data_IF_252860221571
#
_entry.id   IF_252860221571
#
_cell.length_a   1.000
_cell.length_b   1.000
_cell.length_c   1.000
_cell.angle_alpha   90.00
_cell.angle_beta   90.00
_cell.angle_gamma   90.00
#
_symmetry.space_group_name_H-M   'P 1'
#
loop_
_entity.id
_entity.type
_entity.pdbx_description
1 polymer ?
#
# COMPACT_ATOMS: atom_id res chain seq x y z
N UNK A 1 13.23 1.47 19.21
CA UNK A 1 14.46 2.27 18.87
C UNK A 1 14.53 3.64 19.58
N UNK A 2 13.40 5.17 19.81
CA UNK A 2 13.82 5.99 20.23
C UNK A 2 13.58 5.74 21.88
N UNK A 3 12.78 5.29 22.08
CA UNK A 3 12.47 5.07 23.81
C UNK A 3 14.23 4.36 24.36
N UNK A 4 14.27 3.07 23.56
CA UNK A 4 15.84 2.96 24.03
C UNK A 4 17.01 3.64 24.04
N UNK A 5 16.96 4.18 23.17
CA UNK A 5 18.07 5.16 22.48
C UNK A 5 17.93 6.85 23.79
N UNK A 6 16.55 6.94 23.79
CA UNK A 6 16.20 7.64 25.35
C UNK A 6 16.55 7.35 26.59
N UNK A 7 16.48 6.07 26.94
CA UNK A 7 16.67 5.18 28.27
C UNK A 7 18.19 4.74 28.26
N UNK A 8 18.90 5.23 27.03
CA UNK A 8 20.41 5.32 27.54
C UNK A 8 21.24 6.55 27.57
N UNK A 9 20.58 7.45 27.21
CA UNK A 9 21.63 8.15 26.83
C UNK A 9 20.77 9.68 26.98
N UNK A 10 19.34 9.54 27.82
CA UNK A 10 18.64 10.58 28.38
C UNK A 10 18.10 11.66 27.67
N UNK A 11 18.51 12.70 28.13
CA UNK A 11 18.37 14.60 27.23
C UNK A 11 20.03 14.41 26.13
N UNK A 12 21.00 13.95 25.98
CA UNK A 12 21.79 13.69 25.08
C UNK A 12 21.45 13.44 23.78
N UNK A 13 20.58 11.85 24.08
CA UNK A 13 19.61 11.02 22.84
C UNK A 13 18.70 11.53 22.12
N UNK A 14 17.96 13.12 22.91
CA UNK A 14 17.40 13.85 21.86
C UNK A 14 17.37 14.16 20.63
N UNK A 15 18.96 14.64 20.07
CA UNK A 15 19.60 15.26 18.97
C UNK A 15 19.39 13.97 18.18
N UNK A 16 19.31 13.22 19.00
CA UNK A 16 20.09 11.51 17.51
C UNK A 16 18.67 11.21 17.50
N UNK A 17 17.63 11.47 18.27
CA UNK A 17 16.15 10.85 18.49
C UNK A 17 15.17 11.81 17.33
N UNK A 18 15.87 13.36 17.42
CA UNK A 18 15.65 13.88 16.30
C UNK A 18 15.79 13.83 14.85
N UNK A 19 16.94 13.53 14.93
CA UNK A 19 17.57 12.88 13.59
C UNK A 19 16.79 11.62 12.91
N UNK A 20 16.56 10.66 13.74
CA UNK A 20 15.79 9.80 13.29
C UNK A 20 14.23 10.03 13.04
N UNK A 21 13.51 10.78 13.81
CA UNK A 21 12.41 11.51 13.80
C UNK A 21 12.21 12.38 12.24
N UNK A 22 12.77 13.17 11.86
CA UNK A 22 12.88 13.82 10.92
C UNK A 22 12.96 13.33 9.46
N UNK A 23 13.39 11.55 9.57
CA UNK A 23 13.81 10.85 8.41
C UNK A 23 12.10 11.04 7.39
N UNK A 24 11.03 10.62 8.55
CA UNK A 24 9.41 10.50 8.11
C UNK A 24 9.60 11.77 7.64
N UNK A 25 10.07 12.70 7.30
CA UNK A 25 10.21 13.63 6.26
C UNK A 25 10.00 13.64 4.11
N UNK A 26 10.94 12.45 4.75
CA UNK A 26 11.75 12.20 2.99
C UNK A 26 11.06 10.51 3.13
N UNK A 27 11.08 9.82 3.66
CA UNK A 27 11.00 8.12 3.58
C UNK A 27 9.14 7.94 4.32
N UNK A 28 8.98 6.52 3.94
CA UNK A 28 7.70 6.33 4.32
C UNK A 28 7.53 5.60 5.53
N UNK A 29 6.85 5.73 6.53
CA UNK A 29 6.71 5.10 7.52
C UNK A 29 6.91 3.54 7.86
N UNK A 30 6.75 2.85 6.83
CA UNK A 30 6.97 1.64 6.40
C UNK A 30 8.46 0.87 6.61
N UNK A 31 9.09 1.57 5.80
CA UNK A 31 10.75 2.04 6.04
C UNK A 31 11.42 2.58 6.79
N UNK A 32 10.94 3.11 7.73
CA UNK A 32 11.59 3.55 8.95
C UNK A 32 11.08 2.54 9.94
N UNK A 33 10.26 2.65 10.19
CA UNK A 33 10.11 1.21 11.00
C UNK A 33 10.82 -0.43 10.50
N UNK A 34 10.83 -0.88 9.53
CA UNK A 34 11.47 -1.88 9.28
C UNK A 34 12.70 -1.53 9.62
N UNK A 35 13.68 -0.43 8.84
CA UNK A 35 14.87 -0.01 9.80
C UNK A 35 15.30 0.02 11.41
N UNK A 36 13.92 0.44 11.98
CA UNK A 36 14.16 0.44 13.21
C UNK A 36 14.22 -0.63 13.96
N UNK A 37 13.01 -1.75 13.44
CA UNK A 37 13.20 -2.97 13.88
C UNK A 37 14.39 -4.19 13.59
N UNK A 38 15.02 -3.97 12.46
CA UNK A 38 16.13 -4.24 12.31
C UNK A 38 17.51 -3.78 13.14
N UNK A 39 17.39 -2.24 13.31
CA UNK A 39 18.73 -1.69 13.95
C UNK A 39 18.33 -2.31 15.67
N UNK A 40 17.36 -2.48 16.20
CA UNK A 40 17.06 -3.23 17.33
C UNK A 40 17.44 -4.44 17.60
N UNK A 41 17.33 -5.39 16.81
CA UNK A 41 17.68 -6.74 16.55
C UNK A 41 19.13 -7.00 16.51
N UNK A 42 19.80 -6.14 15.60
CA UNK A 42 21.03 -6.13 15.38
C UNK A 42 21.87 -5.09 16.67
N UNK A 43 21.12 -4.42 17.29
CA UNK A 43 21.94 -3.59 18.37
C UNK A 43 22.31 -2.24 17.48
N UNK A 44 22.14 -1.86 16.56
CA UNK A 44 22.96 -0.80 15.80
C UNK A 44 21.94 0.44 16.68
N UNK A 45 23.33 1.58 17.07
CA UNK A 45 22.57 2.91 17.40
C UNK A 45 22.95 3.44 17.37
N UNK A 46 23.70 4.15 16.03
CA UNK A 46 24.10 4.92 14.98
C UNK A 46 23.58 5.74 14.31
N UNK A 47 22.84 6.98 14.76
CA UNK A 47 21.82 7.71 13.40
C UNK A 47 22.42 7.74 12.14
N UNK A 48 23.59 7.53 12.10
CA UNK A 48 24.11 7.35 10.27
C UNK A 48 23.59 6.00 10.05
N UNK A 49 23.96 4.85 10.88
CA UNK A 49 23.80 3.30 9.94
C UNK A 49 22.14 3.60 9.98
N UNK A 50 20.89 4.11 10.87
CA UNK A 50 19.30 3.87 10.99
C UNK A 50 19.44 4.64 9.37
N UNK A 51 19.94 5.79 9.19
CA UNK A 51 19.77 6.53 7.95
C UNK A 51 19.63 5.95 6.49
N UNK A 52 21.07 4.78 6.88
CA UNK A 52 21.43 4.27 5.50
C UNK A 52 20.68 2.78 5.46
N UNK A 53 20.06 2.43 6.45
CA UNK A 53 19.03 1.39 6.17
C UNK A 53 17.61 1.72 5.33
N UNK A 54 17.45 2.83 6.44
CA UNK A 54 16.31 3.30 5.87
C UNK A 54 16.50 3.80 4.28
N UNK A 55 17.73 4.47 3.97
CA UNK A 55 17.89 4.42 2.58
C UNK A 55 17.32 2.84 1.46
N UNK A 56 18.25 2.15 2.09
CA UNK A 56 18.60 0.94 1.17
C UNK A 56 17.43 -0.07 1.38
N UNK A 57 16.81 0.30 2.80
CA UNK A 57 14.95 -0.42 2.09
C UNK A 57 14.24 0.31 1.15
N UNK A 58 14.33 1.70 1.43
CA UNK A 58 13.40 2.68 0.21
C UNK A 58 14.07 2.17 -1.44
N UNK A 59 15.30 1.64 -1.54
CA UNK A 59 15.79 1.53 -2.91
C UNK A 59 15.40 0.13 -2.89
N UNK A 60 15.44 -0.46 -2.46
CA UNK A 60 15.13 -1.75 -2.59
C UNK A 60 13.29 -2.10 -2.96
N UNK A 61 12.70 -1.45 -2.29
CA UNK A 61 11.13 -1.21 -2.48
C UNK A 61 10.69 -0.08 -2.99
N UNK A 62 12.03 0.41 -3.99
CA UNK A 62 10.83 0.95 -4.98
C UNK A 62 10.54 0.22 -6.13
N UNK A 63 9.30 0.01 -6.69
CA UNK A 63 9.32 -0.59 -8.10
C UNK A 63 9.76 -0.68 -8.58
N UNK A 64 10.43 -1.31 -9.02
CA UNK A 64 11.35 -1.36 -10.43
C UNK A 64 10.12 -1.03 -11.11
N UNK A 65 9.92 0.23 -12.37
CA UNK A 65 9.36 0.13 -13.91
C UNK A 65 9.60 -0.69 -14.17
N UNK A 66 8.90 -2.25 -14.37
CA UNK A 66 8.76 -3.35 -15.02
C UNK A 66 7.58 -2.09 -15.82
N UNK A 67 7.84 -2.36 -17.51
CA UNK A 67 6.23 -2.15 -17.87
C UNK A 67 5.51 -3.38 -17.68
N UNK A 68 4.66 -2.88 -17.32
CA UNK A 68 3.22 -3.44 -16.74
C UNK A 68 2.40 -3.91 -18.32
N UNK A 69 3.02 -4.51 -19.12
CA UNK A 69 2.45 -5.43 -20.00
C UNK A 69 1.34 -6.24 -19.45
N UNK A 70 0.71 -6.29 -18.52
CA UNK A 70 0.02 -7.20 -17.92
C UNK A 70 -1.24 -6.54 -17.34
N UNK A 71 -2.35 -6.42 -18.38
CA UNK A 71 -3.39 -6.20 -18.21
C UNK A 71 -3.99 -6.67 -16.89
N UNK A 72 -4.15 -5.67 -16.36
CA UNK A 72 -4.87 -5.66 -14.47
C UNK A 72 -6.39 -6.38 -14.68
N UNK A 73 -6.30 -7.77 -14.73
CA UNK A 73 -7.23 -8.83 -14.58
C UNK A 73 -7.55 -9.67 -13.56
N UNK A 74 -8.50 -9.53 -12.54
CA UNK A 74 -8.47 -9.69 -11.21
C UNK A 74 -8.94 -11.47 -11.64
N UNK A 75 -8.32 -12.39 -12.05
CA UNK A 75 -8.18 -13.96 -12.77
C UNK A 75 -8.44 -14.43 -11.05
N UNK A 76 -9.74 -14.81 -10.90
CA UNK A 76 -10.12 -15.39 -9.04
C UNK A 76 -11.69 -16.34 -10.12
N UNK A 77 -11.32 -17.42 -9.38
CA UNK A 77 -12.41 -18.53 -9.94
C UNK A 77 -13.85 -18.27 -9.69
N UNK A 78 -14.14 -17.36 -9.22
CA UNK A 78 -15.58 -16.46 -8.75
C UNK A 78 -15.25 -15.11 -9.36
N UNK A 79 -14.61 -15.10 -9.81
CA UNK A 79 -14.86 -13.68 -10.66
C UNK A 79 -15.30 -13.91 -11.70
N UNK A 80 -16.56 -13.56 -12.70
CA UNK A 80 -17.30 -13.82 -13.79
C UNK A 80 -16.03 -13.17 -14.88
N UNK A 81 -16.17 -13.88 -16.72
CA UNK A 81 -15.64 -13.05 -17.32
C UNK A 81 -16.17 -11.76 -17.42
N UNK A 82 -15.52 -10.47 -17.98
CA UNK A 82 -16.18 -9.33 -18.43
C UNK A 82 -17.23 -9.41 -19.37
N UNK A 83 -17.62 -10.38 -20.71
CA UNK A 83 -17.96 -10.56 -21.26
C UNK A 83 -20.03 -11.13 -20.50
N UNK A 84 -19.61 -11.41 -19.48
CA UNK A 84 -20.78 -12.05 -18.95
C UNK A 84 -21.48 -10.79 -18.04
N UNK A 85 -20.69 -9.68 -17.64
CA UNK A 85 -21.28 -8.51 -17.07
C UNK A 85 -21.36 -7.66 -18.10
N UNK A 86 -21.13 -7.45 -19.71
CA UNK A 86 -21.93 -6.69 -20.63
C UNK A 86 -23.36 -7.23 -21.20
N UNK A 87 -23.55 -8.36 -21.18
CA UNK A 87 -24.73 -9.17 -21.24
C UNK A 87 -26.02 -8.78 -20.06
N UNK A 88 -25.27 -8.66 -18.96
CA UNK A 88 -26.12 -8.87 -17.76
C UNK A 88 -26.99 -7.13 -18.24
N UNK A 89 -25.94 -6.16 -18.21
CA UNK A 89 -26.05 -4.92 -18.21
C UNK A 89 -27.11 -4.71 -19.50
N UNK A 90 -26.84 -5.46 -21.13
CA UNK A 90 -27.43 -4.88 -21.76
C UNK A 90 -29.03 -5.65 -21.62
N UNK A 91 -29.00 -6.58 -20.75
CA UNK A 91 -30.18 -7.19 -20.37
C UNK A 91 -31.87 -6.32 -19.63
N UNK A 92 -30.58 -6.02 -18.76
CA UNK A 92 -31.43 -4.76 -17.50
C UNK A 92 -31.53 -3.54 -18.05
N UNK A 93 -31.13 -2.94 -18.76
CA UNK A 93 -30.77 -1.82 -19.57
C UNK A 93 -32.02 -1.26 -20.62
N UNK A 94 -32.76 -2.68 -21.38
CA UNK A 94 -33.67 -2.74 -22.20
C UNK A 94 -34.73 -2.42 -21.20
N UNK A 95 -34.70 -2.49 -19.68
CA UNK A 95 -35.69 -2.42 -18.71
C UNK A 95 -36.43 -1.26 -18.59
N UNK A 96 -36.58 -0.62 -18.93
CA UNK A 96 -37.65 0.87 -19.36
C UNK A 96 -38.26 1.63 -20.52
N UNK A 97 -38.66 0.72 -21.18
CA UNK A 97 -39.84 1.56 -22.19
C UNK A 97 -40.62 0.20 -22.73
N UNK A 98 -42.20 0.58 -22.02
CA UNK A 98 -43.21 0.02 -22.32
C UNK A 98 -43.84 -0.96 -23.08
N UNK A 99 -44.77 -1.34 -22.06
CA UNK A 99 -46.53 -1.67 -22.26
C UNK A 99 -46.63 -2.79 -23.76
N UNK A 100 -47.70 -3.51 -23.28
CA UNK A 100 -48.98 -3.66 -24.34
C UNK A 100 -50.06 -4.56 -23.92
N UNK A 101 -51.01 -4.18 -23.95
CA UNK A 101 -52.50 -4.49 -24.32
C UNK A 101 -53.01 -6.15 -23.63
N UNK A 102 -53.69 -6.24 -22.45
CA UNK A 102 -54.64 -6.89 -22.21
C UNK A 102 -56.27 -6.97 -22.83
N UNK A 103 -56.47 -7.17 -24.54
CA UNK A 103 -57.19 -6.78 -25.23
C UNK A 103 -58.05 -8.08 -25.26
N UNK A 104 -59.48 -7.85 -24.91
CA UNK A 104 -60.82 -8.15 -24.32
C UNK A 104 -61.23 -9.53 -25.89
N UNK A 105 -62.08 -9.79 -25.46
CA UNK A 105 -62.95 -10.81 -25.93
C UNK A 105 -62.76 -12.41 -26.79
N UNK A 106 -63.36 -13.29 -25.75
CA UNK A 106 -63.94 -14.08 -26.78
C UNK A 106 -65.34 -14.18 -26.00
#
# INVERSE_FOLDING_TARGET
LCKTLFDEEGRPGQRRMRGIVDLARKFKACHIEQAAQLAVSKGLRKCRVIRRLVQDISELQKPVSQPCDETLTQQHQLIRPPEDYALFFEQHAAGTNGNNNKKTLH
#
